data_IF_246057587026
#
_entry.id   IF_246057587026
#
_cell.length_a   1.000
_cell.length_b   1.000
_cell.length_c   1.000
_cell.angle_alpha   90.00
_cell.angle_beta   90.00
_cell.angle_gamma   90.00
#
_symmetry.space_group_name_H-M   'P 1'
#
loop_
_entity.id
_entity.type
_entity.pdbx_description
1 polymer ?
#
# COMPACT_ATOMS: atom_id res chain seq x y z
N UNK A 1 -13.83 4.89 -4.53
CA UNK A 1 -14.05 5.56 -3.33
C UNK A 1 -15.26 5.89 -2.46
N UNK A 2 -16.80 5.84 -3.01
CA UNK A 2 -18.16 5.72 -1.94
C UNK A 2 -17.71 4.53 -1.39
N UNK A 3 -17.27 3.47 -1.67
CA UNK A 3 -17.19 2.50 -1.08
C UNK A 3 -16.51 2.09 0.01
N UNK A 4 -15.59 2.47 0.01
CA UNK A 4 -14.49 2.43 1.00
C UNK A 4 -15.26 3.49 2.38
N UNK A 5 -15.57 4.60 1.59
CA UNK A 5 -16.21 5.64 2.54
C UNK A 5 -16.86 5.51 3.60
N UNK A 6 -18.22 4.19 2.73
CA UNK A 6 -19.13 3.70 3.67
C UNK A 6 -18.22 2.35 4.12
N UNK A 7 -17.86 1.97 3.82
CA UNK A 7 -17.12 0.63 4.25
C UNK A 7 -16.33 0.62 5.37
N UNK A 8 -15.37 2.03 4.84
CA UNK A 8 -13.37 1.62 5.32
C UNK A 8 -12.94 0.66 4.57
N UNK A 9 -11.84 1.25 4.34
CA UNK A 9 -11.09 -0.29 4.05
C UNK A 9 -10.42 -1.30 4.07
N UNK A 10 -11.07 -1.72 5.49
CA UNK A 10 -10.96 -2.70 6.03
C UNK A 10 -11.60 -3.66 6.28
N UNK A 11 -13.00 -3.29 5.67
CA UNK A 11 -14.69 -4.03 5.18
C UNK A 11 -13.55 -4.48 4.00
N UNK A 12 -13.37 -3.44 3.08
CA UNK A 12 -13.36 -3.72 1.64
C UNK A 12 -12.27 -4.94 0.98
N UNK A 13 -11.07 -4.71 2.00
CA UNK A 13 -10.14 -5.54 1.99
C UNK A 13 -10.54 -7.36 2.39
N UNK A 14 -11.39 -7.23 3.77
CA UNK A 14 -11.92 -8.30 4.06
C UNK A 14 -12.69 -8.97 3.18
N UNK A 15 -13.73 -8.33 2.12
CA UNK A 15 -14.83 -8.69 0.89
C UNK A 15 -13.87 -8.88 -0.02
N UNK A 16 -13.06 -8.35 -0.37
CA UNK A 16 -11.80 -8.59 -1.54
C UNK A 16 -11.46 -9.80 -1.80
N UNK A 17 -10.42 -10.20 -0.69
CA UNK A 17 -9.93 -11.37 0.16
C UNK A 17 -11.09 -12.33 0.04
N UNK A 18 -11.94 -12.85 0.47
CA UNK A 18 -13.05 -13.33 0.42
C UNK A 18 -13.78 -13.58 -1.03
N UNK A 19 -14.15 -12.67 -1.80
CA UNK A 19 -14.32 -13.03 -3.09
C UNK A 19 -12.95 -13.51 -3.82
N UNK A 20 -11.91 -13.40 -3.99
CA UNK A 20 -10.11 -13.78 -3.94
C UNK A 20 -10.49 -14.97 -4.00
N UNK A 21 -10.48 -15.62 -2.54
CA UNK A 21 -10.64 -17.02 -1.97
C UNK A 21 -11.63 -17.46 -1.90
N UNK A 22 -12.31 -17.17 -2.65
CA UNK A 22 -13.64 -17.99 -2.03
C UNK A 22 -14.26 -19.54 -2.77
N UNK A 23 -13.25 -19.78 -3.79
CA UNK A 23 -13.07 -21.06 -4.61
C UNK A 23 -11.89 -22.24 -3.56
N UNK A 24 -10.51 -21.49 -4.02
CA UNK A 24 -9.52 -22.12 -3.59
C UNK A 24 -8.48 -20.58 -3.20
N UNK A 25 -7.40 -20.83 -2.67
CA UNK A 25 -6.50 -19.50 -2.39
C UNK A 25 -5.30 -20.02 -3.47
N UNK A 26 -5.08 -18.38 -4.30
CA UNK A 26 -4.11 -18.55 -5.65
C UNK A 26 -3.07 -17.63 -5.21
N UNK A 27 -2.05 -17.50 -5.90
CA UNK A 27 -1.38 -16.53 -5.94
C UNK A 27 -1.67 -15.02 -6.36
N UNK A 28 -1.46 -13.66 -5.65
CA UNK A 28 -2.02 -12.84 -5.73
C UNK A 28 -0.85 -12.04 -6.41
N UNK A 29 -1.38 -11.04 -7.50
CA UNK A 29 -0.99 -10.16 -8.06
C UNK A 29 -1.32 -8.72 -7.90
N UNK A 30 -0.58 -8.07 -7.29
CA UNK A 30 -0.77 -6.56 -6.79
C UNK A 30 -0.66 -5.62 -7.96
N UNK A 31 -1.08 -4.47 -8.90
CA UNK A 31 -0.61 -3.85 -9.91
C UNK A 31 -1.30 -2.45 -9.13
N UNK A 32 -0.50 -1.94 -8.68
CA UNK A 32 -0.16 -0.90 -7.60
C UNK A 32 -0.35 0.97 -8.64
N UNK A 33 -1.00 1.61 -8.78
CA UNK A 33 -1.31 2.53 -9.11
C UNK A 33 -0.96 3.81 -7.92
N UNK A 34 0.72 4.42 -8.12
CA UNK A 34 0.58 5.52 -7.09
C UNK A 34 -0.44 6.94 -7.08
N UNK A 35 -0.89 6.79 -7.92
CA UNK A 35 -2.16 7.66 -8.34
C UNK A 35 -3.15 7.12 -7.61
N UNK A 36 -3.61 6.24 -7.01
CA UNK A 36 -4.76 5.50 -6.55
C UNK A 36 -4.61 6.46 -4.87
N UNK A 37 -3.78 6.81 -4.21
CA UNK A 37 -3.50 7.64 -2.87
C UNK A 37 -3.68 8.79 -3.38
N UNK A 38 -4.36 9.91 -2.81
CA UNK A 38 -4.53 11.11 -2.69
C UNK A 38 -3.29 12.02 -3.69
N UNK A 39 -3.46 13.03 -4.06
CA UNK A 39 -2.58 13.83 -4.85
C UNK A 39 -1.93 14.78 -3.49
N UNK A 40 -2.20 14.74 -2.46
CA UNK A 40 -1.88 15.85 -0.79
C UNK A 40 -0.78 14.98 -1.14
N UNK A 41 -0.81 13.37 -1.18
CA UNK A 41 0.20 12.87 -0.67
C UNK A 41 1.28 12.41 -1.40
N UNK A 42 0.58 12.10 -2.86
CA UNK A 42 1.18 11.54 -3.90
C UNK A 42 1.35 12.53 -5.35
N UNK A 43 2.33 13.63 -4.96
CA UNK A 43 1.37 14.67 -6.57
C UNK A 43 2.39 14.26 -7.28
N UNK A 44 3.69 13.39 -7.57
CA UNK A 44 4.33 13.75 -8.44
C UNK A 44 3.88 11.96 -9.67
N UNK A 45 2.46 12.57 -9.89
CA UNK A 45 2.23 11.44 -11.02
C UNK A 45 1.59 12.01 -12.27
N UNK A 46 1.59 11.16 -13.31
CA UNK A 46 0.88 11.55 -14.92
C UNK A 46 -0.30 12.27 -14.50
N UNK A 47 -1.31 11.89 -13.93
CA UNK A 47 -3.09 11.45 -13.79
C UNK A 47 -3.03 11.72 -12.00
N UNK A 48 -3.46 13.10 -11.51
CA UNK A 48 -3.64 13.28 -10.04
C UNK A 48 -4.93 12.90 -10.22
N UNK A 49 -6.21 12.41 -9.34
CA UNK A 49 -6.89 12.49 -9.12
C UNK A 49 -7.66 13.24 -7.40
N UNK A 50 -8.38 14.07 -7.32
CA UNK A 50 -8.76 14.16 -5.56
C UNK A 50 -9.76 13.28 -5.12
N UNK A 51 -9.58 12.94 -3.49
CA UNK A 51 -10.50 12.26 -2.76
C UNK A 51 -10.00 10.84 -3.16
N UNK A 52 -8.60 10.65 -3.65
CA UNK A 52 -8.35 9.47 -3.39
C UNK A 52 -7.79 8.63 -1.97
N UNK A 53 -7.12 7.92 -1.62
CA UNK A 53 -6.71 6.74 -0.71
C UNK A 53 -5.94 7.94 0.13
N UNK A 54 -6.46 7.42 1.52
CA UNK A 54 -5.06 8.41 2.38
C UNK A 54 -3.64 7.22 2.81
N UNK A 55 -2.74 7.77 2.64
CA UNK A 55 -1.51 7.03 2.77
C UNK A 55 -1.86 5.92 4.30
N UNK A 56 -2.46 5.96 4.81
CA UNK A 56 -2.86 5.09 5.71
C UNK A 56 -3.67 3.95 5.34
N UNK A 57 -4.80 4.64 4.24
CA UNK A 57 -5.12 3.07 3.49
C UNK A 57 -4.67 2.28 2.65
N UNK A 58 -3.57 3.05 2.12
CA UNK A 58 -2.77 2.52 1.08
C UNK A 58 -1.92 1.36 2.13
N UNK A 59 -1.02 1.95 2.77
CA UNK A 59 -0.32 1.09 3.87
C UNK A 59 -0.88 -0.10 4.34
N UNK A 60 -2.58 0.01 4.68
CA UNK A 60 -3.48 -1.08 5.14
C UNK A 60 -3.52 -1.92 4.26
N UNK A 61 -3.39 -1.48 2.66
CA UNK A 61 -4.07 -2.61 2.03
C UNK A 61 -2.74 -3.56 1.23
N UNK A 62 -1.35 -2.50 1.12
CA UNK A 62 -0.35 -3.63 1.07
C UNK A 62 0.04 -4.80 2.76
N UNK A 63 0.05 -3.76 4.08
CA UNK A 63 0.07 -4.74 4.67
C UNK A 63 -0.90 -6.12 4.92
N UNK A 64 -2.16 -5.89 4.44
CA UNK A 64 -3.42 -6.59 5.05
C UNK A 64 -2.70 -8.44 3.20
N UNK A 65 -2.60 -7.67 2.36
CA UNK A 65 -2.33 -8.07 1.40
C UNK A 65 -0.63 -9.22 0.99
N UNK A 66 0.14 -8.40 2.09
CA UNK A 66 1.51 -9.21 2.60
C UNK A 66 1.23 -10.08 3.59
N UNK A 67 -0.11 -9.49 4.65
CA UNK A 67 -0.05 -10.84 5.62
C UNK A 67 -0.92 -11.92 5.05
N UNK A 68 -1.78 -12.06 3.85
CA UNK A 68 -2.08 -12.99 3.31
C UNK A 68 -1.32 -14.71 3.09
N UNK A 69 0.16 -14.35 2.88
CA UNK A 69 0.90 -15.07 2.21
C UNK A 69 1.16 -15.42 0.93
N UNK A 70 0.05 -14.89 -0.21
CA UNK A 70 -0.49 -15.12 -0.90
C UNK A 70 0.44 -14.39 -2.31
N UNK A 71 0.65 -13.07 -1.69
CA UNK A 71 1.69 -11.98 -2.69
C UNK A 71 2.15 -12.20 -3.43
N UNK A 72 2.16 -12.94 -4.64
CA UNK A 72 3.70 -13.21 -5.56
C UNK A 72 4.08 -12.63 -6.50
N UNK A 73 3.66 -11.42 -6.80
CA UNK A 73 3.91 -10.44 -7.77
C UNK A 73 3.27 -8.62 -7.29
N UNK A 74 4.31 -8.19 -7.69
CA UNK A 74 4.15 -6.63 -7.36
C UNK A 74 4.52 -5.90 -8.27
N UNK A 75 3.41 -4.84 -8.93
CA UNK A 75 4.07 -4.17 -9.99
C UNK A 75 3.43 -2.23 -9.29
N UNK A 76 4.74 -1.72 -9.08
CA UNK A 76 4.08 -0.18 -8.83
C UNK A 76 4.38 0.56 -9.82
N UNK A 77 3.38 1.18 -10.17
CA UNK A 77 3.29 2.08 -11.34
C UNK A 77 3.02 3.75 -11.07
N UNK A 78 3.26 4.55 -12.19
CA UNK A 78 2.86 5.79 -12.57
C UNK A 78 3.63 7.10 -11.71
N UNK A 79 4.63 5.94 -11.08
CA UNK A 79 5.66 7.52 -10.41
C UNK A 79 6.67 8.26 -11.25
N UNK A 80 6.11 9.41 -11.50
CA UNK A 80 6.70 10.64 -12.27
C UNK A 80 7.12 11.76 -11.76
N UNK A 81 8.41 11.65 -10.91
CA UNK A 81 9.15 12.26 -10.50
C UNK A 81 9.61 14.39 -11.48
N UNK A 82 9.16 14.13 -13.02
CA UNK A 82 8.98 15.01 -13.61
C UNK A 82 7.51 15.92 -13.37
N UNK A 83 6.72 15.44 -12.78
CA UNK A 83 5.44 15.93 -12.58
C UNK A 83 5.38 16.98 -11.08
N UNK A 84 5.79 16.43 -9.88
CA UNK A 84 6.56 17.00 -9.04
C UNK A 84 6.88 18.48 -9.31
N UNK A 85 5.95 19.62 -8.58
CA UNK A 85 6.17 20.72 -8.29
C UNK A 85 7.22 21.38 -7.11
N UNK A 86 7.86 20.37 -7.01
CA UNK A 86 8.93 20.54 -6.03
C UNK A 86 9.73 19.40 -5.70
N UNK A 87 10.84 19.62 -5.03
CA UNK A 87 11.66 18.14 -4.69
C UNK A 87 10.95 17.82 -3.19
N UNK A 88 9.89 18.20 -2.32
CA UNK A 88 9.09 17.58 -1.64
C UNK A 88 8.09 16.91 -2.42
N UNK A 89 7.62 17.27 -3.00
CA UNK A 89 6.08 16.20 -3.91
C UNK A 89 6.67 15.46 -4.58
N UNK A 90 8.07 15.51 -4.99
CA UNK A 90 9.13 13.97 -5.76
C UNK A 90 9.11 13.00 -4.47
N UNK A 91 9.79 13.52 -3.40
CA UNK A 91 10.24 13.27 -2.30
C UNK A 91 9.17 12.43 -1.64
N UNK A 92 8.02 13.50 -1.47
CA UNK A 92 6.68 12.54 -0.41
C UNK A 92 6.20 11.37 -1.25
N UNK A 93 5.99 11.04 -3.45
CA UNK A 93 5.85 10.37 -3.54
C UNK A 93 6.39 9.09 -4.02
N UNK A 94 7.86 9.61 -4.05
CA UNK A 94 9.10 8.26 -4.57
C UNK A 94 8.90 7.21 -2.86
N UNK A 95 8.93 8.24 -1.74
CA UNK A 95 9.10 7.82 -0.68
C UNK A 95 7.73 6.86 0.01
N UNK A 96 6.37 7.03 -0.14
CA UNK A 96 5.21 6.81 -0.47
C UNK A 96 5.51 5.51 -1.17
N UNK A 97 5.65 5.23 -2.33
CA UNK A 97 5.92 3.99 -3.14
C UNK A 97 7.17 3.21 -2.63
N UNK A 98 7.80 3.53 -2.24
CA UNK A 98 8.63 2.92 -1.12
C UNK A 98 7.91 1.91 0.27
N UNK A 99 7.20 3.18 0.54
CA UNK A 99 6.70 2.68 1.96
C UNK A 99 5.68 1.12 1.60
N UNK A 100 5.15 1.75 0.59
CA UNK A 100 3.98 0.68 0.06
C UNK A 100 4.13 -0.40 -0.24
N UNK A 101 5.50 -0.36 -1.24
CA UNK A 101 6.14 -1.91 -1.37
C UNK A 101 7.33 -2.68 -0.20
N UNK A 102 7.50 -1.77 0.49
CA UNK A 102 7.53 -2.65 2.17
C UNK A 102 7.02 -3.44 2.78
N UNK A 103 5.88 -2.17 2.74
CA UNK A 103 4.16 -3.10 3.56
C UNK A 103 4.06 -4.56 3.07
N UNK A 104 3.99 -4.42 1.58
CA UNK A 104 3.77 -5.47 0.49
C UNK A 104 4.54 -6.35 1.33
N UNK A 105 6.06 -6.46 1.63
CA UNK A 105 6.78 -7.34 2.05
C UNK A 105 7.17 -7.93 3.52
N UNK A 106 6.28 -7.65 4.11
CA UNK A 106 6.11 -7.50 5.55
C UNK A 106 6.78 -6.42 6.40
N UNK A 107 6.96 -5.33 6.31
CA UNK A 107 7.29 -4.24 7.16
C UNK A 107 5.82 -3.56 7.53
N UNK A 108 6.05 -3.62 9.10
CA UNK A 108 4.63 -3.67 9.35
C UNK A 108 4.73 -2.31 10.60
N UNK A 109 3.47 -1.68 10.41
CA UNK A 109 3.77 0.18 11.56
C UNK A 109 3.63 -0.44 12.69
N UNK A 110 3.54 -1.28 13.16
CA UNK A 110 3.57 -1.67 14.80
C UNK A 110 5.42 -1.96 14.96
N UNK A 111 6.34 -2.51 13.73
CA UNK A 111 7.43 -2.83 14.14
C UNK A 111 7.08 -4.05 13.37
N UNK A 112 8.71 -4.09 12.96
CA UNK A 112 9.33 -5.98 13.32
C UNK A 112 10.23 -6.15 13.74
N UNK A 113 10.87 -7.24 14.22
CA UNK A 113 11.41 -7.92 14.68
C UNK A 113 11.90 -9.61 14.95
N UNK A 114 12.87 -9.50 14.26
CA UNK A 114 13.79 -10.98 14.19
C UNK A 114 12.97 -12.13 15.03
N UNK A 115 12.43 -13.18 14.62
CA UNK A 115 12.10 -14.33 15.27
C UNK A 115 12.91 -14.70 17.00
N UNK A 116 14.11 -14.51 16.85
CA UNK A 116 15.31 -14.86 17.50
C UNK A 116 15.56 -13.49 18.45
N UNK A 117 15.14 -13.00 18.46
CA UNK A 117 15.05 -11.39 18.90
C UNK A 117 15.54 -11.36 20.48
N UNK A 118 16.31 -11.05 21.59
CA UNK A 118 16.19 -11.16 22.98
C UNK A 118 16.82 -9.59 23.20
N UNK A 119 16.04 -9.50 24.52
CA UNK A 119 16.48 -7.89 24.95
C UNK A 119 18.23 -8.00 25.38
N UNK A 120 18.41 -7.57 25.55
CA UNK A 120 20.18 -7.27 25.70
C UNK A 120 20.19 -7.52 27.36
N UNK A 121 21.17 -8.68 27.81
CA UNK A 121 21.39 -8.79 29.29
C UNK A 121 22.04 -7.57 29.44
N UNK A 122 21.29 -7.27 31.33
CA UNK A 122 22.70 -6.03 31.85
C UNK A 122 23.64 -6.05 32.13
#
# INVERSE_FOLDING_TARGET
MSEVDQLGIAKVMEETCDYLSAKVKKPIHLSYDIDAIDPSVTPATGTPVVGGLTYREGVYIAEHLGQTGLLSAVDMVEVNPLRGQSDEDVRSTVSTAVDLLLGCFGRLREGNHSPDYRLPEP
#
